data_IF_358254235786
#
_entry.id   IF_358254235786
#
_cell.length_a   1.000
_cell.length_b   1.000
_cell.length_c   1.000
_cell.angle_alpha   90.00
_cell.angle_beta   90.00
_cell.angle_gamma   90.00
#
_symmetry.space_group_name_H-M   'P 1'
#
loop_
_entity.id
_entity.type
_entity.pdbx_description
1 polymer ?
#
# COMPACT_ATOMS: atom_id res chain seq x y z
N UNK A 1 -19.81 14.80 14.38
CA UNK A 1 -18.35 13.96 14.28
C UNK A 1 -17.85 13.85 12.40
N UNK A 2 -16.96 13.84 12.33
CA UNK A 2 -16.45 13.54 10.61
C UNK A 2 -16.73 11.73 10.57
N UNK A 3 -17.65 11.24 9.44
CA UNK A 3 -17.46 9.59 9.06
C UNK A 3 -15.36 9.56 8.51
N UNK A 4 -14.85 9.43 9.09
CA UNK A 4 -13.61 8.96 9.35
C UNK A 4 -13.30 7.82 8.24
N UNK A 5 -12.86 7.55 7.32
CA UNK A 5 -12.49 6.51 7.18
C UNK A 5 -10.70 6.59 6.94
N UNK A 6 -10.10 5.72 7.71
CA UNK A 6 -9.07 5.41 8.10
C UNK A 6 -8.15 4.51 7.01
N UNK A 7 -7.65 4.68 6.34
CA UNK A 7 -6.64 3.79 5.40
C UNK A 7 -5.33 3.05 6.36
N UNK A 8 -5.81 1.49 7.00
CA UNK A 8 -5.00 1.28 7.65
C UNK A 8 -4.06 -0.07 6.79
N UNK A 9 -4.56 -0.38 5.81
CA UNK A 9 -3.25 -0.98 4.58
C UNK A 9 -3.17 -0.46 3.64
N UNK A 10 -2.05 -0.57 2.70
CA UNK A 10 -2.11 -0.05 1.16
C UNK A 10 -0.33 0.12 1.22
N UNK A 11 -0.06 -0.07 -0.01
CA UNK A 11 1.15 0.97 -0.56
C UNK A 11 1.31 2.37 -1.08
N UNK A 12 1.56 3.09 -0.71
CA UNK A 12 1.68 4.30 0.00
C UNK A 12 2.19 4.80 -1.93
N UNK A 13 2.00 5.54 -2.50
CA UNK A 13 2.54 6.30 -3.37
C UNK A 13 3.81 7.25 -3.17
N UNK A 14 5.06 7.35 -3.63
CA UNK A 14 6.07 8.07 -3.20
C UNK A 14 6.54 9.20 -4.42
N UNK A 15 6.10 8.27 -5.58
CA UNK A 15 6.35 9.46 -6.70
C UNK A 15 5.00 9.27 -7.63
N UNK A 16 4.72 10.30 -8.41
CA UNK A 16 4.14 9.91 -10.11
C UNK A 16 4.76 10.67 -10.54
N UNK A 17 4.92 10.04 -11.92
CA UNK A 17 5.65 10.66 -13.09
C UNK A 17 4.70 10.40 -14.59
N UNK A 18 4.98 11.24 -15.17
CA UNK A 18 5.06 11.47 -16.13
C UNK A 18 5.44 10.75 -17.32
N UNK A 19 6.35 10.66 -17.15
CA UNK A 19 7.30 9.29 -18.37
C UNK A 19 6.82 8.19 -17.61
N UNK A 20 6.70 7.06 -18.78
CA UNK A 20 6.35 5.57 -18.12
C UNK A 20 7.84 5.36 -18.64
N UNK A 21 7.76 4.27 -17.45
CA UNK A 21 9.21 3.79 -17.25
C UNK A 21 9.07 2.76 -18.23
N UNK A 22 8.39 1.97 -18.21
CA UNK A 22 8.25 0.85 -19.40
C UNK A 22 8.87 0.92 -20.45
N UNK A 23 8.58 2.22 -21.50
CA UNK A 23 8.67 2.64 -22.81
C UNK A 23 10.38 3.37 -22.73
N UNK A 24 10.73 3.72 -21.72
CA UNK A 24 12.08 4.27 -21.41
C UNK A 24 13.04 2.77 -21.50
N UNK A 25 12.32 1.90 -21.31
CA UNK A 25 13.22 0.42 -20.46
C UNK A 25 13.47 -0.50 -21.84
N UNK A 26 12.17 -0.83 -22.09
CA UNK A 26 11.94 -1.63 -23.14
C UNK A 26 10.63 -1.49 -24.29
N UNK A 27 10.25 -0.13 -24.42
CA UNK A 27 9.22 0.17 -25.61
C UNK A 27 8.18 0.39 -24.86
N UNK A 28 7.07 0.88 -25.28
CA UNK A 28 5.55 1.02 -25.11
C UNK A 28 5.16 0.22 -25.51
N UNK A 29 4.27 -1.06 -24.82
CA UNK A 29 3.59 -2.21 -25.22
C UNK A 29 2.45 -2.07 -24.81
N UNK A 30 1.82 -0.84 -24.70
CA UNK A 30 0.38 -0.38 -24.40
C UNK A 30 -0.20 -1.39 -23.37
N UNK A 31 0.50 -1.87 -22.51
CA UNK A 31 0.19 -2.72 -21.76
C UNK A 31 0.20 -2.32 -19.86
N UNK A 32 -0.86 -2.75 -18.90
CA UNK A 32 -0.13 -2.64 -17.76
C UNK A 32 1.05 -3.08 -17.19
N UNK A 33 2.03 -2.83 -16.54
CA UNK A 33 3.13 -2.95 -16.30
C UNK A 33 3.41 -3.08 -14.78
N UNK A 34 3.64 -4.01 -14.11
CA UNK A 34 4.73 -3.80 -13.01
C UNK A 34 5.91 -3.66 -13.02
N UNK A 35 6.78 -3.29 -12.73
CA UNK A 35 8.24 -3.43 -12.53
C UNK A 35 9.01 -2.70 -11.65
N UNK A 36 9.94 -3.26 -10.89
CA UNK A 36 10.54 -3.08 -9.58
C UNK A 36 11.91 -2.20 -9.64
N UNK A 37 11.81 -1.17 -9.32
CA UNK A 37 13.22 -0.55 -9.36
C UNK A 37 13.73 -0.80 -8.04
N UNK A 38 14.96 -0.68 -8.10
CA UNK A 38 15.94 -1.32 -7.19
C UNK A 38 16.64 -0.12 -7.13
N UNK A 39 16.87 0.42 -5.53
CA UNK A 39 17.49 1.67 -5.18
C UNK A 39 19.24 0.73 -4.69
N UNK A 40 19.94 1.75 -4.25
CA UNK A 40 21.36 1.20 -3.69
C UNK A 40 21.63 0.91 -2.70
N UNK A 41 20.37 0.42 -1.57
CA UNK A 41 20.54 -0.30 -0.49
C UNK A 41 19.78 -1.35 -0.40
N UNK A 42 19.58 -2.02 -2.38
CA UNK A 42 18.94 -2.91 -2.39
C UNK A 42 17.08 -3.30 -2.03
N UNK A 43 16.54 -2.06 -1.89
CA UNK A 43 15.48 -2.12 -1.69
C UNK A 43 14.44 -1.91 -3.24
N UNK A 44 13.28 -2.52 -3.42
CA UNK A 44 12.63 -2.63 -4.78
C UNK A 44 11.70 -1.97 -3.97
N UNK A 45 11.41 -0.94 -5.33
CA UNK A 45 10.43 0.38 -5.50
C UNK A 45 9.25 -0.50 -6.67
N UNK A 46 7.79 -1.07 -5.87
CA UNK A 46 7.20 -1.26 -7.50
C UNK A 46 6.64 0.26 -7.78
N UNK A 47 6.42 -0.13 -9.65
CA UNK A 47 6.22 0.51 -10.77
C UNK A 47 5.28 0.17 -11.27
N UNK A 48 4.03 0.82 -10.74
CA UNK A 48 2.44 0.49 -11.87
C UNK A 48 2.94 2.05 -12.84
N UNK A 49 2.49 0.90 -14.20
CA UNK A 49 2.21 2.24 -15.45
C UNK A 49 0.89 2.01 -15.34
N UNK A 50 0.33 3.50 -15.99
CA UNK A 50 -0.75 3.35 -16.29
C UNK A 50 -1.28 4.10 -17.66
N UNK A 51 -1.48 3.12 -18.45
CA UNK A 51 -1.50 2.91 -20.37
C UNK A 51 -2.35 4.05 -21.22
N UNK A 52 -3.30 4.04 -20.06
CA UNK A 52 -4.88 4.81 -20.49
C UNK A 52 -4.38 6.32 -20.37
N UNK A 53 -3.63 6.83 -19.44
CA UNK A 53 -3.38 8.62 -19.46
C UNK A 53 -1.66 8.33 -19.24
N UNK A 54 -0.83 7.37 -19.46
CA UNK A 54 0.50 7.47 -19.89
C UNK A 54 1.80 8.32 -18.56
N UNK A 55 1.63 7.28 -17.07
CA UNK A 55 1.67 7.99 -16.20
C UNK A 55 2.08 6.69 -15.53
N UNK A 56 3.01 6.79 -14.97
CA UNK A 56 3.48 5.72 -13.73
C UNK A 56 3.46 6.30 -12.24
N UNK A 57 3.36 5.45 -11.55
CA UNK A 57 3.04 5.53 -10.11
C UNK A 57 4.25 4.86 -9.38
N UNK A 58 5.05 5.52 -8.29
CA UNK A 58 6.30 4.45 -7.94
C UNK A 58 5.40 4.82 -6.26
N UNK A 59 5.56 3.03 -5.95
CA UNK A 59 4.94 2.93 -4.75
C UNK A 59 6.30 2.46 -3.35
N UNK A 60 6.09 2.88 -2.66
CA UNK A 60 6.56 2.17 -1.51
C UNK A 60 7.21 0.73 -1.38
N UNK A 61 8.54 0.68 -0.97
CA UNK A 61 8.89 -0.86 -0.74
C UNK A 61 8.08 -1.69 -0.25
N UNK A 62 7.65 -1.03 0.97
CA UNK A 62 6.67 -2.00 2.01
C UNK A 62 5.18 -1.30 1.66
N UNK A 63 4.15 -2.28 2.48
CA UNK A 63 2.98 -1.57 2.38
C UNK A 63 3.05 -1.10 3.56
N UNK A 64 1.67 -0.01 3.76
CA UNK A 64 1.15 0.96 5.21
C UNK A 64 1.11 -0.73 6.02
N UNK A 65 0.62 -0.79 6.61
CA UNK A 65 0.01 -2.30 7.98
C UNK A 65 0.35 -1.66 9.08
N UNK A 66 -1.06 -1.10 9.53
CA UNK A 66 -1.39 -1.29 11.14
C UNK A 66 -1.98 -1.84 11.97
N UNK A 67 -1.90 -3.12 12.02
CA UNK A 67 -2.10 -4.14 12.40
C UNK A 67 -1.90 -4.12 14.07
N UNK A 68 -0.87 -4.01 14.00
CA UNK A 68 -0.43 -3.62 15.41
C UNK A 68 -0.83 -2.53 16.43
N UNK A 69 -1.10 -1.35 15.49
CA UNK A 69 -2.14 -0.26 16.20
C UNK A 69 -3.33 -0.28 16.05
N UNK A 70 -4.44 -1.74 15.97
CA UNK A 70 -5.25 -1.76 16.06
C UNK A 70 -6.46 -1.38 17.05
N UNK A 71 -5.72 -1.47 18.29
CA UNK A 71 -6.22 -0.77 19.62
C UNK A 71 -6.39 0.66 19.43
N UNK A 72 -5.20 1.27 19.20
CA UNK A 72 -5.31 2.75 18.99
C UNK A 72 -5.96 3.49 17.98
N UNK A 73 -5.99 2.56 16.52
CA UNK A 73 -7.11 3.19 15.55
C UNK A 73 -8.87 3.06 16.24
N UNK A 74 -9.12 2.12 17.25
CA UNK A 74 -10.89 1.48 17.19
C UNK A 74 -10.92 2.61 18.75
N UNK A 75 -9.99 2.91 19.06
CA UNK A 75 -10.16 3.87 20.39
C UNK A 75 -10.71 5.09 19.73
N UNK A 76 -9.94 5.16 18.43
CA UNK A 76 -10.44 6.69 17.45
C UNK A 76 -11.86 6.80 17.43
N UNK A 77 -12.52 6.00 17.29
CA UNK A 77 -14.08 5.36 16.91
C UNK A 77 -13.74 5.50 15.04
N UNK A 78 -13.20 5.24 14.49
CA UNK A 78 -13.50 5.93 12.66
C UNK A 78 -14.69 4.78 12.77
N UNK A 79 -15.33 5.91 11.32
CA UNK A 79 -16.48 4.93 10.99
C UNK A 79 -16.52 3.84 10.08
N UNK A 80 -15.25 3.66 9.95
CA UNK A 80 -14.60 2.49 8.60
C UNK A 80 -13.33 2.85 8.51
N UNK A 81 -12.58 1.46 8.66
CA UNK A 81 -11.48 1.47 8.24
C UNK A 81 -10.88 1.05 6.52
N UNK A 82 -10.44 1.36 5.77
CA UNK A 82 -9.81 1.02 4.22
C UNK A 82 -8.66 0.59 4.04
N UNK A 83 -8.82 -0.42 3.51
CA UNK A 83 -7.59 -1.19 2.72
C UNK A 83 -7.79 -1.30 1.69
N UNK A 84 -6.31 -0.96 1.50
CA UNK A 84 -6.39 0.10 -0.45
C UNK A 84 -5.16 -1.10 -1.42
N UNK A 85 -5.63 -1.76 -1.69
CA UNK A 85 -4.62 -2.39 -2.88
C UNK A 85 -4.97 -2.14 -4.29
N UNK A 86 -3.57 -2.14 -4.64
CA UNK A 86 -2.85 -1.33 -5.91
C UNK A 86 -2.44 -2.66 -6.75
N UNK A 87 -1.30 -3.48 -6.38
CA UNK A 87 -0.20 -3.99 -7.19
C UNK A 87 -0.63 -5.79 -6.32
N UNK A 88 -1.27 -5.81 -5.27
CA UNK A 88 -1.09 -7.14 -5.09
C UNK A 88 -2.21 -8.03 -5.77
N UNK A 89 -1.69 -9.54 -5.77
CA UNK A 89 -2.05 -10.42 -6.69
C UNK A 89 -3.81 -11.06 -5.60
N UNK A 90 -4.32 -11.71 -5.97
CA UNK A 90 -5.90 -11.97 -6.17
C UNK A 90 -5.46 -12.79 -4.78
N UNK A 91 -5.32 -13.27 -4.32
CA UNK A 91 -4.65 -14.49 -3.34
C UNK A 91 -4.29 -13.71 -2.21
N UNK A 92 -2.72 -12.69 -2.33
CA UNK A 92 -2.32 -11.79 -1.81
C UNK A 92 -3.78 -10.77 -0.96
N UNK A 93 -4.30 -10.39 -1.88
CA UNK A 93 -5.53 -9.64 -1.37
C UNK A 93 -6.59 -10.17 -0.36
N UNK A 94 -6.86 -11.62 -0.85
CA UNK A 94 -7.76 -12.42 0.10
C UNK A 94 -7.23 -12.87 1.58
N UNK A 95 -5.89 -13.19 1.69
CA UNK A 95 -4.56 -13.52 2.96
C UNK A 95 -4.82 -12.07 3.94
N UNK A 96 -4.26 -10.51 3.50
CA UNK A 96 -4.48 -9.54 3.88
C UNK A 96 -5.75 -9.11 4.30
N UNK A 97 -6.75 -9.28 3.21
CA UNK A 97 -8.28 -8.94 3.31
C UNK A 97 -8.84 -9.82 4.74
N UNK A 98 -8.37 -11.14 5.08
CA UNK A 98 -9.11 -11.99 6.34
C UNK A 98 -8.70 -11.91 7.41
N UNK A 99 -6.58 -11.10 7.31
CA UNK A 99 -6.04 -10.53 8.10
C UNK A 99 -6.42 -9.64 9.27
N UNK A 100 -6.85 -8.71 8.04
CA UNK A 100 -7.21 -7.34 8.96
C UNK A 100 -8.20 -7.14 9.08
N UNK A 101 -9.62 -8.24 8.52
CA UNK A 101 -10.71 -8.30 9.06
C UNK A 101 -10.60 -9.46 10.72
N UNK A 102 -9.90 -10.28 10.62
CA UNK A 102 -9.51 -10.91 12.00
C UNK A 102 -9.42 -10.37 13.09
N UNK A 103 -8.39 -9.18 12.31
CA UNK A 103 -7.92 -8.05 13.90
C UNK A 103 -8.42 -6.90 13.86
N UNK A 104 -9.19 -6.48 12.79
CA UNK A 104 -10.47 -5.24 12.99
C UNK A 104 -11.28 -5.65 13.70
N UNK A 105 -12.16 -6.66 13.34
CA UNK A 105 -13.36 -7.00 13.63
C UNK A 105 -13.91 -8.08 14.88
N UNK A 106 -12.97 -8.67 15.21
CA UNK A 106 -12.78 -9.52 15.69
C UNK A 106 -11.44 -9.67 16.64
N UNK A 107 -10.43 -8.74 17.30
CA UNK A 107 -10.21 -8.74 18.09
C UNK A 107 -8.49 -9.88 17.72
N UNK A 108 -8.59 -10.84 16.94
CA UNK A 108 -7.79 -11.81 16.86
C UNK A 108 -6.22 -11.02 16.04
N UNK A 109 -5.56 -10.83 17.28
CA UNK A 109 -3.93 -10.92 17.05
C UNK A 109 -3.13 -11.74 15.69
N UNK A 110 -2.88 -11.29 14.65
CA UNK A 110 -2.41 -12.18 13.72
C UNK A 110 -1.05 -12.13 13.86
N UNK A 111 0.05 -13.05 13.15
CA UNK A 111 1.54 -13.24 13.51
C UNK A 111 1.54 -12.70 12.17
N UNK A 112 2.49 -10.75 12.59
CA UNK A 112 2.60 -10.52 11.50
C UNK A 112 3.89 -11.08 10.87
N UNK A 113 3.79 -12.04 9.91
CA UNK A 113 5.00 -12.81 8.74
C UNK A 113 5.69 -11.45 7.68
N UNK A 114 4.72 -10.33 7.69
CA UNK A 114 5.05 -9.75 6.75
C UNK A 114 5.26 -8.32 7.02
N UNK A 115 6.41 -7.54 7.01
CA UNK A 115 7.12 -6.40 7.14
C UNK A 115 6.37 -5.03 6.49
N UNK A 116 5.55 -4.77 7.17
CA UNK A 116 4.58 -3.21 7.24
C UNK A 116 6.00 -1.72 7.52
N UNK A 117 5.80 -0.72 6.94
CA UNK A 117 5.82 0.60 7.53
C UNK A 117 4.67 1.45 8.12
N UNK A 118 5.20 1.94 9.21
CA UNK A 118 3.47 2.70 9.80
C UNK A 118 3.37 3.87 9.49
N UNK A 119 4.20 4.18 8.18
CA UNK A 119 4.08 5.70 7.65
C UNK A 119 4.33 6.31 8.59
N UNK A 120 3.54 8.20 8.63
CA UNK A 120 3.89 8.98 9.32
C UNK A 120 2.75 8.71 10.93
N UNK A 121 2.26 7.35 11.52
CA UNK A 121 1.37 7.48 12.43
C UNK A 121 1.47 8.06 13.46
N UNK A 122 2.91 7.99 13.98
CA UNK A 122 3.47 8.40 15.28
C UNK A 122 4.37 9.55 14.65
N UNK A 123 4.72 9.65 13.65
CA UNK A 123 5.74 11.40 13.31
C UNK A 123 4.59 12.62 13.45
N UNK A 124 5.30 13.50 14.04
CA UNK A 124 4.20 14.45 13.40
C UNK A 124 5.33 14.82 11.97
N UNK A 125 3.99 15.14 11.69
CA UNK A 125 4.68 16.70 9.64
C UNK A 125 5.16 17.64 10.52
N UNK A 126 6.87 17.18 10.11
CA UNK A 126 7.35 18.49 10.23
C UNK A 126 7.49 19.55 8.90
#
# INVERSE_FOLDING_TARGET
QMCIRDRVYGYLPMMVSAQCVQKNLNGCNHSYSLVRLKDRMGKYFPVKSYCTSCYSVIYNSLPLGLVKEADEIRSMHPAAVRLNFTIETLEETKEIAVAFAGTYCKGIAVPAEQEYTKGHFRRKVE
#
